data_IF_472520940434
#
_entry.id   IF_472520940434
#
_cell.length_a   1.000
_cell.length_b   1.000
_cell.length_c   1.000
_cell.angle_alpha   90.00
_cell.angle_beta   90.00
_cell.angle_gamma   90.00
#
_symmetry.space_group_name_H-M   'P 1'
#
loop_
_entity.id
_entity.type
_entity.pdbx_description
1 polymer ?
#
# COMPACT_ATOMS: atom_id res chain seq x y z
N UNK A 1 17.16 11.55 14.42
CA UNK A 1 16.32 10.49 13.81
C UNK A 1 16.87 10.14 12.73
N UNK A 2 16.29 8.57 12.82
CA UNK A 2 16.76 7.48 12.01
C UNK A 2 18.27 6.82 12.46
N UNK A 3 18.36 6.35 13.56
CA UNK A 3 19.28 5.07 14.44
C UNK A 3 19.07 3.74 13.82
N UNK A 4 17.85 3.43 13.02
CA UNK A 4 17.69 1.65 12.51
C UNK A 4 17.29 1.64 11.47
N UNK A 5 17.29 1.02 10.60
CA UNK A 5 16.64 0.28 9.63
C UNK A 5 16.38 -1.09 10.08
N UNK A 6 15.50 -1.72 9.74
CA UNK A 6 14.80 -2.53 10.13
C UNK A 6 14.13 -3.82 9.06
N UNK A 7 13.81 -4.83 8.76
CA UNK A 7 13.04 -5.38 7.69
C UNK A 7 11.67 -5.81 8.34
N UNK A 8 10.45 -4.87 7.85
CA UNK A 8 9.63 -5.30 8.71
C UNK A 8 8.49 -6.30 7.95
N UNK A 9 8.55 -5.48 6.60
CA UNK A 9 7.52 -6.22 5.57
C UNK A 9 8.37 -6.45 4.21
N UNK A 10 8.05 -7.79 4.02
CA UNK A 10 8.47 -8.82 2.75
C UNK A 10 7.77 -9.42 2.12
N UNK A 11 7.91 -9.67 0.96
CA UNK A 11 7.62 -10.88 0.32
C UNK A 11 8.08 -12.73 0.32
N UNK A 12 7.06 -12.82 0.69
CA UNK A 12 7.41 -14.76 0.74
C UNK A 12 7.48 -15.54 -0.65
N UNK A 13 6.90 -14.92 -1.97
CA UNK A 13 7.05 -15.03 -3.26
C UNK A 13 6.71 -14.19 -3.99
N UNK A 14 7.37 -14.12 -5.15
CA UNK A 14 7.07 -12.94 -6.22
C UNK A 14 5.31 -13.65 -7.08
N UNK A 15 5.16 -12.37 -7.32
CA UNK A 15 3.73 -12.51 -7.48
C UNK A 15 3.66 -11.42 -9.33
N UNK A 16 2.85 -11.48 -10.22
CA UNK A 16 2.90 -10.15 -11.20
C UNK A 16 2.68 -9.27 -11.07
N UNK A 17 3.94 -8.23 -11.91
CA UNK A 17 4.26 -7.08 -11.57
C UNK A 17 2.78 -6.14 -12.07
N UNK A 18 2.49 -5.25 -11.15
CA UNK A 18 1.45 -4.48 -11.83
C UNK A 18 1.52 -3.54 -13.29
N UNK A 19 2.66 -3.56 -13.64
CA UNK A 19 3.18 -3.09 -14.84
C UNK A 19 2.97 -3.76 -15.88
N UNK A 20 2.92 -4.73 -15.63
CA UNK A 20 2.82 -5.98 -17.02
C UNK A 20 1.05 -6.45 -16.95
N UNK A 21 0.46 -5.34 -16.36
CA UNK A 21 -1.30 -6.17 -16.06
C UNK A 21 -1.70 -4.41 -16.69
N UNK A 22 -2.32 -4.05 -17.76
CA UNK A 22 -2.64 -3.02 -18.73
C UNK A 22 -4.26 -3.18 -18.40
N UNK A 23 -5.02 -4.29 -17.81
CA UNK A 23 -6.43 -3.86 -17.45
C UNK A 23 -6.81 -4.45 -15.89
N UNK A 24 -7.38 -3.47 -15.49
CA UNK A 24 -7.44 -3.52 -13.70
C UNK A 24 -8.29 -4.51 -13.45
N UNK A 25 -9.11 -5.31 -14.19
CA UNK A 25 -9.48 -6.52 -13.67
C UNK A 25 -8.31 -8.09 -13.36
N UNK A 26 -7.29 -7.48 -14.62
CA UNK A 26 -6.40 -8.97 -14.86
C UNK A 26 -4.73 -8.29 -13.86
N UNK A 27 -5.51 -7.10 -13.03
CA UNK A 27 -4.38 -7.07 -11.84
C UNK A 27 -4.82 -7.84 -10.67
N UNK A 28 -3.86 -8.18 -10.21
CA UNK A 28 -3.67 -8.80 -8.64
C UNK A 28 -4.42 -8.09 -7.31
N UNK A 29 -5.35 -8.67 -7.08
CA UNK A 29 -6.15 -8.24 -6.08
C UNK A 29 -5.67 -7.81 -4.43
N UNK A 30 -6.03 -7.49 -3.43
CA UNK A 30 -5.67 -6.94 -2.48
C UNK A 30 -5.14 -8.67 -1.28
N UNK A 31 -6.50 -9.02 -2.14
CA UNK A 31 -5.81 -11.00 -1.43
C UNK A 31 -4.28 -11.22 -1.57
N UNK A 32 -4.46 -11.58 -3.21
CA UNK A 32 -3.33 -11.92 -3.75
C UNK A 32 -1.66 -11.15 -3.54
N UNK A 33 -2.02 -9.84 -3.03
CA UNK A 33 -0.61 -8.88 -2.55
C UNK A 33 -0.54 -9.46 -0.88
N UNK A 34 -1.56 -9.69 0.11
CA UNK A 34 -1.60 -9.76 1.45
C UNK A 34 -0.83 -11.35 1.26
N UNK A 35 -1.57 -12.26 0.24
CA UNK A 35 -1.12 -14.26 0.61
C UNK A 35 0.64 -13.97 0.41
N UNK A 36 1.29 -13.19 -0.54
CA UNK A 36 2.38 -13.11 -0.49
C UNK A 36 3.19 -12.22 0.37
N UNK A 37 2.39 -11.93 1.07
CA UNK A 37 3.53 -10.52 2.00
C UNK A 37 3.63 -11.64 3.47
N UNK A 38 4.59 -11.35 4.37
CA UNK A 38 4.97 -11.32 5.47
C UNK A 38 5.29 -10.42 6.57
N UNK A 39 5.33 -10.25 7.91
CA UNK A 39 5.58 -9.21 8.26
C UNK A 39 6.32 -10.22 9.13
N UNK A 40 8.08 -9.27 9.33
CA UNK A 40 8.60 -9.85 10.64
C UNK A 40 8.39 -8.94 11.99
N UNK A 41 7.55 -8.88 13.24
CA UNK A 41 7.58 -8.17 13.81
C UNK A 41 8.87 -7.47 14.32
N UNK A 42 9.15 -6.14 14.78
CA UNK A 42 9.70 -5.46 15.32
C UNK A 42 9.18 -4.40 16.53
N UNK A 43 9.94 -4.22 17.31
CA UNK A 43 9.61 -3.06 18.56
C UNK A 43 9.11 -1.66 18.00
N UNK A 44 8.17 -1.72 17.60
CA UNK A 44 7.91 -0.02 17.30
C UNK A 44 6.79 0.23 18.48
N UNK A 45 7.27 1.96 18.64
CA UNK A 45 6.97 2.20 20.52
C UNK A 45 5.73 3.16 20.22
N UNK A 46 6.01 4.08 18.56
CA UNK A 46 4.85 4.82 18.42
C UNK A 46 3.81 4.28 18.06
N UNK A 47 2.50 5.62 18.29
CA UNK A 47 1.26 4.82 18.29
C UNK A 47 0.70 4.85 16.27
N UNK A 48 1.87 5.40 15.85
CA UNK A 48 1.33 5.60 13.94
C UNK A 48 2.06 4.92 13.81
N UNK A 49 2.14 3.80 12.55
CA UNK A 49 3.54 3.17 11.60
C UNK A 49 2.63 3.95 10.46
N UNK A 50 3.74 4.54 9.49
CA UNK A 50 3.40 5.61 8.47
C UNK A 50 4.13 4.44 6.85
N UNK A 51 3.59 3.66 6.37
CA UNK A 51 3.87 3.24 4.96
C UNK A 51 4.17 4.14 3.77
N UNK A 52 5.79 4.29 3.76
CA UNK A 52 6.05 4.90 2.62
C UNK A 52 6.37 4.57 1.24
N UNK A 53 5.65 5.20 -0.04
CA UNK A 53 5.76 4.56 -1.24
C UNK A 53 6.07 5.64 -2.02
N UNK A 54 6.54 5.16 -3.73
CA UNK A 54 6.92 6.11 -4.38
C UNK A 54 5.82 6.81 -4.76
N UNK A 55 4.92 5.65 -5.84
CA UNK A 55 4.01 5.43 -6.85
C UNK A 55 2.98 4.62 -6.04
N UNK A 56 1.56 5.24 -5.97
CA UNK A 56 0.37 4.85 -5.71
C UNK A 56 -1.17 4.46 -6.80
N UNK A 57 -1.07 3.60 -7.66
CA UNK A 57 -1.81 2.85 -8.49
C UNK A 57 -3.27 2.84 -8.24
N UNK A 58 -3.90 1.81 -7.79
CA UNK A 58 -5.01 0.91 -7.50
C UNK A 58 -4.84 1.26 -6.10
N UNK A 59 -3.98 1.37 -5.22
CA UNK A 59 -3.62 1.39 -3.71
C UNK A 59 -3.93 -0.40 -3.11
N UNK A 60 -3.80 -1.60 -4.51
CA UNK A 60 -3.85 -2.50 -3.82
C UNK A 60 -2.88 -2.97 -2.76
N UNK A 61 -1.49 -3.07 -3.37
CA UNK A 61 -0.51 -3.41 -2.59
C UNK A 61 -0.05 -2.62 -1.04
N UNK A 62 -0.29 -1.17 -1.08
CA UNK A 62 -0.35 -0.19 0.17
C UNK A 62 -2.17 -0.94 0.92
N UNK A 63 -2.99 -1.27 0.51
CA UNK A 63 -4.12 -1.96 1.57
C UNK A 63 -3.38 -2.98 1.84
N UNK A 64 -2.65 -3.84 1.05
CA UNK A 64 -2.11 -5.17 1.76
C UNK A 64 -1.65 -4.86 3.06
N UNK A 65 -0.66 -4.19 2.58
CA UNK A 65 0.60 -3.89 3.40
C UNK A 65 -0.17 -3.59 4.51
N UNK A 66 -1.16 -2.37 4.61
CA UNK A 66 -1.45 -1.96 6.27
C UNK A 66 -2.44 -3.05 6.63
N UNK A 67 -3.11 -3.98 5.98
CA UNK A 67 -4.16 -4.82 6.24
C UNK A 67 -3.09 -6.34 7.57
N UNK A 68 -1.78 -6.19 6.73
CA UNK A 68 -0.78 -7.19 7.20
C UNK A 68 -0.64 -6.99 8.33
N UNK A 69 0.04 -5.31 8.41
CA UNK A 69 0.27 -4.78 9.40
C UNK A 69 -0.50 -4.41 10.78
N UNK A 70 -1.93 -4.12 10.29
CA UNK A 70 -2.77 -4.14 11.58
C UNK A 70 -2.98 -5.62 12.29
N UNK A 71 -2.59 -6.53 11.34
CA UNK A 71 -2.93 -7.88 12.07
C UNK A 71 -2.25 -8.26 13.37
N UNK A 72 -0.37 -7.82 12.70
CA UNK A 72 0.75 -7.55 13.73
C UNK A 72 0.60 -6.47 14.71
N UNK A 73 0.03 -5.40 14.37
CA UNK A 73 0.12 -4.46 15.48
C UNK A 73 -1.04 -4.23 15.67
N UNK A 74 -2.04 -4.62 16.09
CA UNK A 74 -3.72 -3.98 16.30
C UNK A 74 -3.92 -3.15 17.24
N UNK A 75 -2.98 -2.23 18.03
CA UNK A 75 -3.08 -0.96 18.85
C UNK A 75 -2.88 0.45 17.79
N UNK A 76 -2.64 -0.02 16.93
CA UNK A 76 -1.34 1.14 15.93
C UNK A 76 -2.32 1.45 14.82
N UNK A 77 -1.95 3.07 15.01
CA UNK A 77 -3.20 3.62 13.44
C UNK A 77 -1.63 3.21 12.52
N UNK A 78 -2.30 2.54 11.33
CA UNK A 78 -1.53 2.45 9.82
C UNK A 78 -2.12 3.59 9.16
N UNK A 79 -1.15 5.00 8.92
CA UNK A 79 -1.12 5.57 8.05
C UNK A 79 -0.25 4.99 6.52
N UNK A 80 -0.57 5.76 5.22
CA UNK A 80 -0.03 5.48 3.86
C UNK A 80 0.20 6.85 3.59
N UNK A 81 1.50 7.04 3.09
CA UNK A 81 2.02 8.57 2.84
C UNK A 81 2.54 8.22 0.81
N UNK A 82 2.35 8.71 -0.24
CA UNK A 82 2.66 8.03 -1.17
C UNK A 82 3.25 9.98 -1.92
N UNK A 83 4.59 9.38 -2.94
CA UNK A 83 4.76 11.32 -3.10
C UNK A 83 3.69 11.38 -4.83
N UNK A 84 3.68 9.88 -5.32
CA UNK A 84 2.88 10.00 -6.64
C UNK A 84 1.75 9.57 -7.09
N UNK A 85 0.59 10.07 -7.38
CA UNK A 85 -0.91 8.68 -7.42
C UNK A 85 -0.74 9.21 -8.62
N UNK A 86 -1.03 8.28 -9.53
CA UNK A 86 -2.13 7.93 -11.34
C UNK A 86 -3.34 7.93 -10.95
N UNK A 87 -3.87 9.14 -10.86
CA UNK A 87 -5.30 8.81 -11.56
C UNK A 87 -5.50 8.25 -13.08
N UNK A 88 -5.03 8.21 -13.98
CA UNK A 88 -4.73 8.08 -15.32
C UNK A 88 -3.29 8.25 -15.84
N UNK A 89 -2.99 8.08 -16.61
CA UNK A 89 -2.08 7.94 -17.69
C UNK A 89 -2.42 9.68 -18.50
N UNK A 90 -3.22 9.78 -18.82
CA UNK A 90 -3.59 11.73 -19.44
C UNK A 90 -3.72 12.70 -17.66
N UNK A 91 -1.95 13.25 -18.38
CA UNK A 91 -2.03 14.61 -17.15
C UNK A 91 -0.64 14.00 -16.22
N UNK A 92 0.08 13.40 -16.70
CA UNK A 92 1.60 13.06 -16.11
C UNK A 92 1.97 14.30 -15.60
N UNK A 93 2.26 15.42 -16.42
CA UNK A 93 3.12 16.49 -15.91
C UNK A 93 2.89 17.76 -15.36
N UNK A 94 1.23 17.44 -14.77
CA UNK A 94 0.78 18.61 -13.76
C UNK A 94 0.10 17.75 -12.30
N UNK A 95 1.44 18.29 -11.41
CA UNK A 95 1.62 17.96 -10.22
C UNK A 95 0.02 18.64 -9.47
N UNK A 96 -0.86 18.02 -9.30
CA UNK A 96 -2.22 18.41 -9.25
C UNK A 96 -2.72 19.19 -8.03
N UNK A 97 -2.77 18.41 -6.54
CA UNK A 97 -2.81 18.58 -5.52
C UNK A 97 -2.04 17.75 -4.34
N UNK A 98 -1.75 17.92 -3.06
CA UNK A 98 -1.20 16.91 -1.83
C UNK A 98 -2.66 16.48 -1.77
N UNK A 99 -3.18 15.67 -1.77
CA UNK A 99 -4.33 14.75 -1.71
C UNK A 99 -4.09 13.82 -0.21
N UNK A 100 -5.57 14.17 0.73
CA UNK A 100 -5.65 13.42 1.92
C UNK A 100 -7.15 12.69 2.43
N UNK A 101 -6.99 11.49 2.42
CA UNK A 101 -8.17 10.66 3.04
C UNK A 101 -8.47 9.39 3.41
N UNK A 102 -8.86 8.71 2.92
CA UNK A 102 -8.91 7.19 3.64
C UNK A 102 -9.45 6.75 2.61
N UNK A 103 -8.49 4.86 2.43
CA UNK A 103 -8.86 3.80 1.70
C UNK A 103 -9.60 3.18 2.32
N UNK A 104 -10.99 2.33 1.57
CA UNK A 104 -11.54 1.29 1.89
C UNK A 104 -11.29 0.01 0.98
N UNK A 105 -11.47 -1.16 1.40
CA UNK A 105 -11.59 -2.29 0.71
C UNK A 105 -13.16 -1.73 0.06
N UNK A 106 -12.60 -2.50 -1.80
CA UNK A 106 -13.83 -2.62 -2.62
C UNK A 106 -14.39 -3.97 -2.99
N UNK A 107 -15.45 -4.21 -3.37
CA UNK A 107 -15.89 -5.52 -3.68
C UNK A 107 -14.75 -6.20 -5.29
N UNK A 108 -14.42 -7.91 -4.84
CA UNK A 108 -14.10 -8.53 -5.79
C UNK A 108 -12.01 -8.21 -5.19
N UNK A 109 -11.80 -7.65 -4.84
CA UNK A 109 -10.47 -7.62 -3.51
C UNK A 109 -9.92 -6.24 -4.28
N UNK A 110 -10.69 -5.32 -4.67
CA UNK A 110 -10.30 -4.14 -4.91
C UNK A 110 -9.95 -2.84 -3.71
N UNK A 111 -9.74 -2.15 -4.15
CA UNK A 111 -9.65 -0.35 -2.99
C UNK A 111 -10.42 0.80 -3.73
N UNK A 112 -11.30 1.22 -2.56
CA UNK A 112 -11.66 3.00 -3.03
C UNK A 112 -10.58 3.51 -2.37
N UNK A 113 -9.98 4.32 -3.40
CA UNK A 113 -9.12 5.42 -2.74
C UNK A 113 -9.84 6.59 -2.73
N UNK A 114 -9.15 7.52 -1.81
CA UNK A 114 -9.87 8.79 -1.32
C UNK A 114 -10.01 9.95 -2.88
N UNK A 115 -10.67 10.33 -3.16
CA UNK A 115 -11.04 11.19 -4.59
C UNK A 115 -9.89 12.35 -4.18
#
# INVERSE_FOLDING_TARGET
MGESVADCLKRKYAIPKSSGQFHADTRNTVQEHQESLEVTPILITEPTIIVVDDILTLGRTSMASALELKKVYPDKEIKIFCAIRTRSWKDLETIIDVSRGRMHPAGKGGVQLPD
#
